data_IF_437925177927
#
_entry.id   IF_437925177927
#
_cell.length_a   1.000
_cell.length_b   1.000
_cell.length_c   1.000
_cell.angle_alpha   90.00
_cell.angle_beta   90.00
_cell.angle_gamma   90.00
#
_symmetry.space_group_name_H-M   'P 1'
#
loop_
_entity.id
_entity.type
_entity.pdbx_description
1 polymer ?
#
# COMPACT_ATOMS: atom_id res chain seq x y z
N UNK A 1 -5.50 -20.62 14.16
CA UNK A 1 -6.03 -20.47 15.30
C UNK A 1 -4.87 -19.79 16.43
N UNK A 2 -4.10 -20.42 16.69
CA UNK A 2 -2.79 -19.59 17.38
C UNK A 2 -2.42 -18.12 17.10
N UNK A 3 -1.98 -17.63 15.93
CA UNK A 3 -1.67 -16.78 16.11
C UNK A 3 -2.95 -15.23 15.84
N UNK A 4 -4.43 -15.52 15.85
CA UNK A 4 -5.20 -15.13 16.04
C UNK A 4 -5.61 -14.83 17.88
N UNK A 5 -5.34 -15.64 18.35
CA UNK A 5 -5.19 -15.56 19.91
C UNK A 5 -4.65 -15.03 20.32
N UNK A 6 -2.67 -15.28 20.01
CA UNK A 6 -2.12 -14.79 20.22
C UNK A 6 -2.13 -12.83 20.27
N UNK A 7 -2.66 -12.51 19.04
CA UNK A 7 -2.54 -10.72 18.55
C UNK A 7 -3.70 -10.66 19.49
N UNK A 8 -4.90 -11.06 19.19
CA UNK A 8 -6.26 -11.01 20.76
C UNK A 8 -5.82 -10.15 21.82
N UNK A 9 -4.74 -11.47 22.76
CA UNK A 9 -4.35 -11.72 23.52
C UNK A 9 -3.03 -10.57 24.20
N UNK A 10 -2.34 -10.30 22.77
CA UNK A 10 -1.38 -9.19 22.37
C UNK A 10 -2.26 -7.18 22.69
N UNK A 11 -3.61 -7.18 22.05
CA UNK A 11 -4.58 -6.40 22.62
C UNK A 11 -4.29 -5.37 21.17
N UNK A 12 -4.48 -5.99 19.78
CA UNK A 12 -4.66 -5.57 18.80
C UNK A 12 -5.28 -3.87 18.23
N UNK A 13 -6.33 -4.10 19.01
CA UNK A 13 -6.85 -3.22 19.07
C UNK A 13 -6.65 -1.60 19.69
N UNK A 14 -5.28 -1.82 20.75
CA UNK A 14 -4.98 -0.78 21.53
C UNK A 14 -3.14 -0.96 21.80
N UNK A 15 -3.03 -1.41 20.76
CA UNK A 15 -1.48 -1.62 20.83
C UNK A 15 -0.65 -0.48 20.40
N UNK A 16 0.38 -0.38 20.90
CA UNK A 16 1.41 0.89 20.98
C UNK A 16 2.74 0.46 20.01
N UNK A 17 3.01 -1.59 20.25
CA UNK A 17 3.83 -2.23 19.89
C UNK A 17 4.06 -2.46 18.37
N UNK A 18 5.36 -1.65 18.12
CA UNK A 18 5.76 -1.85 16.38
C UNK A 18 5.20 -3.36 16.22
N UNK A 19 6.05 -4.47 17.07
CA UNK A 19 6.39 -5.85 16.62
C UNK A 19 4.72 -6.43 16.36
N UNK A 20 3.92 -6.18 18.00
CA UNK A 20 2.16 -6.28 17.34
C UNK A 20 1.58 -6.09 16.24
N UNK A 21 2.08 -4.36 15.42
CA UNK A 21 1.61 -4.04 14.31
C UNK A 21 2.23 -4.95 13.48
N UNK A 22 3.69 -5.19 13.34
CA UNK A 22 4.30 -6.11 12.06
C UNK A 22 3.29 -7.74 11.84
N UNK A 23 3.16 -7.83 13.40
CA UNK A 23 2.89 -9.25 13.07
C UNK A 23 1.45 -9.65 12.80
N UNK A 24 0.30 -8.67 12.78
CA UNK A 24 -1.03 -7.95 12.95
C UNK A 24 -1.06 -7.45 11.32
N UNK A 25 -0.40 -6.97 10.28
CA UNK A 25 -0.16 -6.78 9.29
C UNK A 25 0.11 -8.30 8.25
N UNK A 26 1.11 -8.92 8.94
CA UNK A 26 1.54 -10.43 8.11
C UNK A 26 0.11 -10.85 8.21
N UNK A 27 -0.11 -10.58 9.03
CA UNK A 27 -1.46 -12.24 9.76
C UNK A 27 -2.65 -11.55 8.45
N UNK A 28 -3.01 -10.57 8.49
CA UNK A 28 -4.19 -9.67 7.56
C UNK A 28 -3.47 -10.01 5.83
N UNK A 29 -2.55 -9.89 5.72
CA UNK A 29 -1.98 -10.36 4.24
C UNK A 29 -2.59 -12.05 4.05
N UNK A 30 -2.63 -12.00 5.14
CA UNK A 30 -2.62 -13.87 4.62
C UNK A 30 -4.27 -14.53 4.73
N UNK A 31 -4.58 -13.93 6.10
CA UNK A 31 -5.85 -14.02 6.21
C UNK A 31 -7.27 -13.96 5.44
N UNK A 32 -6.87 -13.02 4.17
CA UNK A 32 -7.89 -13.14 3.29
C UNK A 32 -8.07 -13.76 2.61
N UNK A 33 -7.93 -15.16 2.24
CA UNK A 33 -8.69 -16.39 1.68
C UNK A 33 -9.48 -17.24 2.70
N UNK A 34 -9.39 -17.26 4.30
CA UNK A 34 -10.45 -17.70 5.51
C UNK A 34 -11.41 -16.87 5.58
N UNK A 35 -11.11 -15.39 5.73
CA UNK A 35 -11.72 -14.58 6.17
C UNK A 35 -13.03 -13.86 5.57
N UNK A 36 -12.61 -13.69 4.12
CA UNK A 36 -12.96 -12.69 3.16
C UNK A 36 -12.35 -11.27 3.29
N UNK A 37 -12.22 -10.94 2.22
CA UNK A 37 -11.72 -9.55 1.97
C UNK A 37 -12.41 -8.42 2.41
N UNK A 38 -13.88 -8.28 2.83
CA UNK A 38 -14.51 -7.20 3.98
C UNK A 38 -13.87 -7.29 5.20
N UNK A 39 -13.75 -8.42 5.42
CA UNK A 39 -12.96 -8.44 7.09
C UNK A 39 -11.88 -7.99 7.02
N UNK A 40 -11.32 -8.53 6.07
CA UNK A 40 -9.75 -7.93 6.47
C UNK A 40 -9.50 -6.27 6.13
N UNK A 41 -10.30 -5.95 5.04
CA UNK A 41 -10.65 -4.54 5.02
C UNK A 41 -11.09 -3.50 6.34
N UNK A 42 -12.35 -4.31 7.22
CA UNK A 42 -12.14 -3.48 8.51
C UNK A 42 -11.48 -3.75 9.15
N UNK A 43 -10.73 -4.98 9.21
CA UNK A 43 -9.29 -4.93 10.41
C UNK A 43 -8.50 -4.30 10.02
N UNK A 44 -8.20 -4.09 8.89
CA UNK A 44 -6.96 -3.03 8.47
C UNK A 44 -7.01 -1.59 8.61
N UNK A 45 -8.32 -1.11 8.75
CA UNK A 45 -8.60 -0.05 9.24
C UNK A 45 -8.66 0.26 11.10
N UNK A 46 -8.82 -0.85 11.67
CA UNK A 46 -8.14 -1.09 13.33
C UNK A 46 -6.59 -0.09 13.36
N UNK A 47 -5.76 -1.62 12.20
CA UNK A 47 -4.42 -1.62 12.46
C UNK A 47 -3.79 -0.03 12.12
N UNK A 48 -5.10 0.58 10.78
CA UNK A 48 -4.53 1.91 10.33
C UNK A 48 -4.42 2.86 11.83
N UNK A 49 -5.69 2.97 12.26
CA UNK A 49 -5.95 3.71 13.06
C UNK A 49 -4.82 3.41 14.64
N UNK A 50 -4.25 2.22 14.77
CA UNK A 50 -3.28 1.58 15.72
C UNK A 50 -1.92 2.45 15.56
N UNK A 51 -1.55 2.21 13.74
CA UNK A 51 -0.44 2.89 13.41
C UNK A 51 -0.06 4.07 13.86
N UNK A 52 -1.51 5.30 13.31
CA UNK A 52 -1.40 6.37 13.39
C UNK A 52 -1.08 6.80 14.97
N UNK A 53 -1.76 6.37 15.85
CA UNK A 53 -1.93 6.54 17.03
C UNK A 53 -0.86 6.61 18.09
N UNK A 54 0.19 5.96 17.34
CA UNK A 54 1.70 5.78 17.81
C UNK A 54 2.69 6.85 16.70
N UNK A 55 1.97 7.71 16.32
CA UNK A 55 2.73 8.60 14.78
C UNK A 55 3.40 8.00 13.90
N UNK A 56 3.10 6.37 13.17
CA UNK A 56 3.72 6.03 12.16
C UNK A 56 3.44 6.86 10.74
N UNK A 57 2.65 7.91 10.69
CA UNK A 57 2.29 8.73 9.67
C UNK A 57 3.15 9.71 9.68
N UNK A 58 3.88 10.19 10.89
CA UNK A 58 4.54 11.13 10.67
C UNK A 58 6.67 10.56 10.94
N UNK A 59 7.31 11.40 10.39
CA UNK A 59 8.50 10.81 9.95
C UNK A 59 9.22 10.84 11.12
N UNK A 60 10.05 10.03 11.31
CA UNK A 60 10.63 9.64 12.39
C UNK A 60 12.00 10.65 13.11
N UNK A 61 11.91 11.15 11.86
CA UNK A 61 13.73 12.41 12.29
C UNK A 61 12.71 14.00 12.74
N UNK A 62 11.52 13.67 12.64
CA UNK A 62 10.97 15.44 13.49
C UNK A 62 11.11 14.46 14.65
N UNK A 63 10.80 13.84 15.49
CA UNK A 63 10.91 13.26 17.13
C UNK A 63 12.20 13.50 17.94
N UNK A 64 11.98 14.22 18.92
CA UNK A 64 13.33 14.15 19.78
C UNK A 64 13.74 12.70 19.84
N UNK A 65 14.98 12.41 20.23
CA UNK A 65 15.35 11.57 20.79
C UNK A 65 14.94 10.08 19.74
N UNK A 66 14.77 10.36 18.25
CA UNK A 66 14.85 9.26 17.62
C UNK A 66 15.68 8.74 17.02
N UNK A 67 16.56 7.47 16.79
CA UNK A 67 17.20 7.31 16.30
C UNK A 67 17.16 7.16 14.92
N UNK A 68 18.16 7.17 14.00
CA UNK A 68 18.13 6.83 12.65
C UNK A 68 17.58 5.34 12.33
N UNK A 69 18.24 4.65 13.12
CA UNK A 69 17.61 2.82 12.34
C UNK A 69 15.95 2.98 12.75
N UNK A 70 15.46 3.74 14.05
CA UNK A 70 13.88 3.64 14.64
C UNK A 70 13.14 4.48 13.55
N UNK A 71 13.91 5.78 13.23
CA UNK A 71 13.27 5.95 11.91
C UNK A 71 12.72 5.37 10.68
N UNK A 72 13.79 4.81 10.53
CA UNK A 72 13.90 4.15 8.96
C UNK A 72 12.99 2.66 9.00
N UNK A 73 12.97 2.11 10.86
CA UNK A 73 11.97 1.05 10.93
C UNK A 73 10.20 1.33 10.87
N UNK A 74 10.14 2.43 11.31
CA UNK A 74 9.06 3.32 11.33
C UNK A 74 8.64 3.26 10.08
N UNK A 75 9.16 3.95 9.40
CA UNK A 75 9.02 4.50 7.84
C UNK A 75 8.64 2.90 7.36
N UNK A 76 9.56 2.28 6.88
CA UNK A 76 9.18 0.50 6.33
C UNK A 76 7.80 0.06 6.85
N UNK A 77 7.90 0.33 7.86
CA UNK A 77 6.03 -0.76 8.37
C UNK A 77 5.49 0.00 8.31
N UNK A 78 5.36 2.00 8.15
CA UNK A 78 3.87 2.43 7.70
C UNK A 78 3.52 2.62 6.36
N UNK A 79 5.21 2.73 5.30
CA UNK A 79 4.87 2.09 4.01
C UNK A 79 3.75 0.69 3.74
N UNK A 80 4.53 -0.53 4.19
CA UNK A 80 3.85 -1.37 4.01
C UNK A 80 2.26 -1.07 4.57
N UNK A 81 1.87 -0.79 5.55
CA UNK A 81 0.48 -0.49 5.81
C UNK A 81 -0.15 0.61 4.73
N UNK A 82 0.32 1.46 4.30
CA UNK A 82 -0.39 2.60 3.22
C UNK A 82 -0.60 1.21 1.88
N UNK A 83 0.33 0.56 2.17
CA UNK A 83 0.86 -0.25 0.44
C UNK A 83 -0.70 -1.32 0.49
N UNK A 84 -0.85 -1.89 1.92
CA UNK A 84 -1.37 -2.65 2.11
C UNK A 84 -3.14 -2.39 2.07
N UNK A 85 -3.35 -1.12 2.74
CA UNK A 85 -4.79 -0.35 2.31
C UNK A 85 -5.16 -0.23 1.27
N UNK A 86 -3.88 0.62 0.00
CA UNK A 86 -4.63 0.95 -0.87
C UNK A 86 -4.43 -0.25 -1.76
N UNK A 87 -3.74 -1.63 -1.85
CA UNK A 87 -4.15 -2.53 -2.49
C UNK A 87 -5.37 -3.51 -2.08
N UNK A 88 -6.18 -3.24 -0.67
CA UNK A 88 -6.82 -4.14 -0.36
C UNK A 88 -8.48 -3.47 -1.01
N UNK A 89 -8.22 -2.20 -0.92
CA UNK A 89 -9.23 -0.90 -1.67
C UNK A 89 -9.05 -1.44 -3.33
N UNK A 90 -8.00 -1.46 -4.14
CA UNK A 90 -8.05 -2.02 -5.16
C UNK A 90 -9.16 -3.00 -5.69
N UNK A 91 -8.98 -3.91 -4.87
CA UNK A 91 -9.33 -5.37 -5.00
C UNK A 91 -10.76 -5.24 -4.66
N UNK A 92 -11.16 -4.68 -3.35
CA UNK A 92 -12.12 -4.76 -2.48
C UNK A 92 -13.22 -3.53 -1.69
N UNK A 93 -12.92 -2.30 -1.72
CA UNK A 93 -12.93 -1.63 -1.08
C UNK A 93 -12.81 -0.32 -2.28
N UNK A 94 -14.05 1.01 -2.46
CA UNK A 94 -14.05 2.05 -3.37
C UNK A 94 -13.16 2.86 -2.59
N UNK A 95 -12.52 3.43 -1.59
CA UNK A 95 -11.56 4.46 -0.69
C UNK A 95 -10.48 3.74 -0.34
N UNK A 96 -9.47 4.33 -0.36
CA UNK A 96 -8.13 4.49 0.36
C UNK A 96 -8.41 5.22 1.57
N UNK A 97 -8.34 4.31 2.52
CA UNK A 97 -7.90 5.08 3.78
C UNK A 97 -7.12 6.62 4.32
N UNK A 98 -6.14 5.75 4.48
CA UNK A 98 -4.32 6.73 4.12
C UNK A 98 -4.42 7.68 2.86
N UNK A 99 -4.52 8.76 2.95
CA UNK A 99 -4.22 10.06 1.97
C UNK A 99 -3.17 9.88 2.07
N UNK A 100 -2.81 11.29 1.04
CA UNK A 100 -1.43 11.77 1.38
C UNK A 100 -1.55 12.86 1.45
N UNK A 101 -2.37 13.77 2.22
CA UNK A 101 -2.37 14.87 2.82
C UNK A 101 -2.26 13.92 4.38
N UNK A 102 -2.90 13.05 4.78
CA UNK A 102 -2.90 12.19 6.21
C UNK A 102 -1.44 11.77 6.85
N UNK A 103 -0.11 11.81 5.98
CA UNK A 103 1.25 11.50 6.39
C UNK A 103 2.20 12.40 5.71
N UNK A 104 3.31 12.77 6.51
CA UNK A 104 4.67 13.33 6.26
C UNK A 104 5.51 12.23 6.36
N UNK A 105 5.83 11.10 6.35
CA UNK A 105 6.53 9.63 6.82
C UNK A 105 7.24 9.80 5.14
N UNK A 106 8.21 9.80 5.03
CA UNK A 106 9.35 9.24 3.85
C UNK A 106 9.25 7.95 3.79
N UNK A 107 9.25 7.79 2.10
CA UNK A 107 9.47 6.22 1.48
C UNK A 107 10.63 6.27 2.14
N UNK A 108 10.65 4.48 2.30
CA UNK A 108 12.22 3.89 2.45
C UNK A 108 12.95 3.81 2.22
N UNK A 109 14.03 4.24 2.91
CA UNK A 109 15.23 4.29 1.83
C UNK A 109 15.64 2.75 1.38
N UNK A 110 16.19 3.15 -0.17
CA UNK A 110 16.41 1.63 -0.88
C UNK A 110 17.66 1.08 -0.44
N UNK A 111 17.74 0.51 1.01
CA UNK A 111 19.05 -0.57 1.50
C UNK A 111 18.63 -1.62 1.95
N UNK A 112 19.99 -2.48 2.05
CA UNK A 112 19.93 -4.19 2.64
C UNK A 112 19.88 -4.09 4.16
N UNK A 113 19.19 -4.88 4.76
CA UNK A 113 18.96 -5.23 6.49
C UNK A 113 19.92 -5.16 6.79
N UNK A 114 21.46 -5.73 6.31
CA UNK A 114 22.43 -5.55 6.16
C UNK A 114 23.11 -3.92 6.51
N UNK A 115 22.78 -3.12 6.45
CA UNK A 115 22.94 -1.75 6.20
C UNK A 115 22.64 -0.54 7.36
N UNK A 116 21.63 -1.51 7.99
CA UNK A 116 21.01 -0.83 9.25
C UNK A 116 21.35 -1.39 10.41
N UNK A 117 22.03 -0.35 11.37
CA UNK A 117 22.79 -1.01 12.74
C UNK A 117 21.85 -0.16 13.39
N UNK A 118 21.92 -0.78 14.62
CA UNK A 118 20.74 -0.08 16.04
C UNK A 118 21.68 1.30 16.60
N UNK A 119 23.22 1.23 16.44
CA UNK A 119 23.90 2.39 16.88
C UNK A 119 23.93 3.49 15.56
N UNK A 120 23.30 3.09 14.58
CA UNK A 120 23.72 4.12 13.51
C UNK A 120 23.14 5.40 13.74
N UNK A 121 24.60 6.73 13.20
CA UNK A 121 23.88 8.10 14.01
C UNK A 121 23.67 8.91 12.70
N UNK A 122 23.65 8.01 11.23
CA UNK A 122 23.27 8.52 9.86
C UNK A 122 22.15 7.99 9.54
N UNK A 123 21.42 8.54 8.37
CA UNK A 123 20.76 8.12 7.44
C UNK A 123 21.54 6.79 6.67
N UNK A 124 20.59 5.64 6.16
CA UNK A 124 21.30 4.84 5.39
C UNK A 124 21.09 5.83 3.65
N UNK A 125 22.32 5.24 3.34
CA UNK A 125 22.09 5.37 1.86
C UNK A 125 21.65 4.81 1.34
N UNK A 126 21.00 5.47 -0.09
CA UNK A 126 20.12 4.79 -0.94
C UNK A 126 21.40 3.85 -1.64
N UNK A 127 21.02 2.71 -2.10
CA UNK A 127 21.51 1.98 -2.72
C UNK A 127 21.50 2.07 -4.69
N UNK A 128 22.03 1.38 -5.21
CA UNK A 128 21.66 1.14 -6.54
C UNK A 128 21.63 0.14 -6.66
N UNK A 129 19.93 -0.62 -7.65
CA UNK A 129 19.43 -1.81 -7.47
C UNK A 129 18.80 -2.42 -6.99
N UNK A 130 18.64 -3.66 -6.82
CA UNK A 130 17.53 -4.80 -6.26
C UNK A 130 18.61 -4.90 -4.27
N UNK A 131 17.04 -4.49 -3.54
CA UNK A 131 17.57 -4.64 -2.23
C UNK A 131 16.57 -5.32 -1.51
N UNK A 132 16.72 -5.49 -0.30
CA UNK A 132 15.44 -6.01 0.54
C UNK A 132 14.42 -5.53 0.49
N UNK A 133 14.49 -3.73 0.66
CA UNK A 133 12.91 -3.06 0.34
C UNK A 133 12.51 -2.81 -0.79
N UNK A 134 12.91 -3.40 -1.95
CA UNK A 134 12.74 -3.09 -3.12
C UNK A 134 11.61 -3.23 -3.50
N UNK A 135 10.61 -4.67 -2.77
CA UNK A 135 9.47 -4.54 -3.04
C UNK A 135 8.32 -3.93 -2.85
N UNK A 136 9.11 -2.90 -1.56
CA UNK A 136 8.11 -2.36 -0.91
C UNK A 136 8.34 -1.08 -1.35
N UNK A 137 9.36 -0.83 -1.88
CA UNK A 137 9.21 0.82 -3.57
C UNK A 137 8.28 0.44 -4.51
N UNK A 138 8.78 -1.13 -4.91
CA UNK A 138 7.46 -1.03 -6.38
C UNK A 138 5.89 -1.11 -5.46
N UNK A 139 5.84 -1.12 -4.56
CA UNK A 139 4.50 -1.55 -4.10
C UNK A 139 3.82 0.14 -3.59
N UNK A 140 4.92 0.72 -3.14
CA UNK A 140 5.19 2.38 -2.98
C UNK A 140 4.37 3.15 -4.46
N UNK A 141 5.08 2.69 -5.43
CA UNK A 141 4.55 2.76 -6.95
C UNK A 141 3.64 2.96 -7.20
N UNK A 142 3.21 1.58 -7.05
CA UNK A 142 1.92 1.11 -7.15
C UNK A 142 0.36 1.82 -6.48
N UNK A 143 0.86 1.94 -5.52
CA UNK A 143 0.49 3.00 -4.82
C UNK A 143 -0.35 4.50 -5.05
N UNK A 144 0.82 4.65 -5.59
CA UNK A 144 1.03 6.49 -6.38
C UNK A 144 -0.10 6.13 -7.54
N UNK A 145 0.28 5.41 -8.49
CA UNK A 145 -0.19 5.42 -9.50
C UNK A 145 -1.79 4.78 -8.73
N UNK A 146 -2.54 3.93 -7.50
CA UNK A 146 -3.89 3.79 -7.76
C UNK A 146 -4.40 4.88 -7.01
N UNK A 147 -4.05 5.75 -6.35
CA UNK A 147 -4.27 7.07 -5.95
C UNK A 147 -4.60 7.80 -7.55
N UNK A 148 -3.18 7.99 -8.20
CA UNK A 148 -4.10 8.79 -9.74
C UNK A 148 -4.69 8.19 -10.11
N UNK A 149 -5.06 7.18 -10.54
CA UNK A 149 -5.91 6.58 -11.64
C UNK A 149 -7.46 6.91 -10.65
N UNK A 150 -7.79 6.79 -9.23
CA UNK A 150 -8.93 7.45 -7.49
C UNK A 150 -9.15 8.90 -7.92
N UNK A 151 -8.07 9.47 -8.34
CA UNK A 151 -7.89 11.12 -8.44
C UNK A 151 -8.78 11.20 -9.73
N UNK A 152 -8.34 10.76 -10.69
CA UNK A 152 -8.90 11.07 -12.17
C UNK A 152 -10.32 10.44 -12.52
N UNK A 153 -10.67 9.59 -11.52
CA UNK A 153 -12.41 8.75 -11.58
C UNK A 153 -13.22 9.35 -12.25
N UNK A 154 -13.44 10.78 -12.37
CA UNK A 154 -14.49 11.68 -12.64
C UNK A 154 -14.25 11.50 -13.78
N UNK A 155 -13.22 12.22 -14.24
CA UNK A 155 -12.84 12.02 -15.69
C UNK A 155 -12.92 10.38 -16.77
N UNK A 156 -12.42 9.44 -15.94
CA UNK A 156 -12.32 7.83 -16.65
C UNK A 156 -13.93 7.44 -16.65
N UNK A 157 -14.93 8.26 -16.33
CA UNK A 157 -16.31 7.83 -16.28
C UNK A 157 -17.08 8.94 -16.69
N UNK A 158 -16.53 9.96 -17.39
CA UNK A 158 -16.83 10.67 -18.64
C UNK A 158 -17.13 10.37 -20.12
N UNK A 159 -17.08 10.63 -21.18
CA UNK A 159 -17.14 10.53 -22.29
C UNK A 159 -16.32 11.30 -23.01
N UNK A 160 -16.34 10.76 -24.28
CA UNK A 160 -15.67 11.74 -25.37
C UNK A 160 -13.61 12.08 -25.00
N UNK A 161 -13.51 12.77 -25.41
CA UNK A 161 -12.18 13.41 -25.67
C UNK A 161 -11.39 13.41 -24.12
N UNK A 162 -12.18 13.95 -22.98
CA UNK A 162 -12.03 13.96 -21.39
C UNK A 162 -11.48 12.97 -21.08
N UNK A 163 -12.57 11.20 -21.33
CA UNK A 163 -12.09 9.93 -20.76
C UNK A 163 -11.17 9.59 -21.66
N UNK A 164 -10.74 10.06 -22.74
CA UNK A 164 -9.84 9.30 -23.95
C UNK A 164 -8.65 9.46 -23.05
N UNK A 165 -8.31 11.40 -22.90
CA UNK A 165 -6.96 12.35 -22.87
C UNK A 165 -6.58 11.57 -20.78
N UNK A 166 -7.38 11.24 -20.12
CA UNK A 166 -7.39 10.83 -18.85
C UNK A 166 -7.13 9.16 -18.62
N UNK A 167 -7.52 8.33 -19.87
CA UNK A 167 -7.10 6.87 -20.16
C UNK A 167 -5.57 6.66 -20.53
N UNK A 168 -5.35 7.69 -21.59
CA UNK A 168 -3.82 8.00 -22.42
C UNK A 168 -2.58 8.42 -21.06
N UNK A 169 -3.03 9.38 -20.36
CA UNK A 169 -2.32 9.64 -19.33
C UNK A 169 -2.24 8.32 -18.21
N UNK A 170 -2.94 7.68 -17.32
CA UNK A 170 -2.99 6.94 -16.69
C UNK A 170 -2.31 5.89 -17.20
N UNK A 171 -2.78 5.27 -18.18
CA UNK A 171 -1.97 4.13 -19.08
C UNK A 171 -0.45 4.56 -19.62
N UNK A 172 -0.04 5.94 -19.85
CA UNK A 172 1.10 6.12 -20.12
C UNK A 172 1.98 6.18 -18.71
N UNK A 173 1.55 6.47 -17.38
CA UNK A 173 2.22 6.51 -16.01
C UNK A 173 2.43 5.16 -15.76
N UNK A 174 1.64 3.92 -15.93
CA UNK A 174 1.36 2.66 -15.74
C UNK A 174 3.13 2.18 -16.53
N UNK A 175 3.12 2.83 -17.86
CA UNK A 175 4.27 1.79 -18.26
C UNK A 175 5.49 3.14 -18.00
N UNK A 176 5.22 4.20 -16.97
CA UNK A 176 6.79 4.67 -17.04
C UNK A 176 6.92 4.30 -15.26
N UNK A 177 6.10 3.66 -14.55
CA UNK A 177 6.49 2.80 -13.64
C UNK A 177 7.25 1.29 -13.90
N UNK A 178 6.59 0.36 -15.01
CA UNK A 178 7.04 -0.47 -15.57
C UNK A 178 8.58 -0.73 -15.88
N UNK A 179 8.71 0.69 -16.65
CA UNK A 179 10.21 0.87 -17.16
C UNK A 179 11.27 1.91 -15.80
N UNK A 180 10.81 2.57 -14.83
CA UNK A 180 11.32 2.64 -13.77
C UNK A 180 11.57 1.41 -12.85
N UNK A 181 11.17 0.58 -13.08
CA UNK A 181 11.24 -0.83 -12.19
C UNK A 181 12.29 -1.47 -13.11
N UNK A 182 12.37 -1.53 -14.11
CA UNK A 182 13.72 -2.15 -15.13
C UNK A 182 14.80 -1.34 -14.51
N UNK A 183 15.14 -0.18 -14.42
CA UNK A 183 15.91 1.09 -14.77
C UNK A 183 16.53 0.79 -13.32
N UNK A 184 15.64 0.84 -12.15
CA UNK A 184 16.28 1.35 -10.69
C UNK A 184 16.14 -0.17 -10.03
N UNK A 185 15.05 -1.15 -10.18
CA UNK A 185 15.52 -2.32 -9.40
C UNK A 185 15.98 -3.34 -10.08
N UNK A 186 15.98 -3.60 -11.38
CA UNK A 186 16.62 -4.83 -12.51
C UNK A 186 18.31 -4.73 -12.21
N UNK A 187 19.03 -3.46 -12.32
CA UNK A 187 20.72 -3.28 -12.23
C UNK A 187 21.33 -4.15 -11.65
N UNK A 188 20.91 -4.97 -10.49
CA UNK A 188 21.41 -6.17 -9.81
C UNK A 188 22.73 -7.21 -10.39
N UNK A 189 24.30 -6.72 -10.05
CA UNK A 189 25.14 -8.15 -10.39
C UNK A 189 24.49 -9.37 -10.14
N UNK A 190 23.89 -9.57 -8.91
CA UNK A 190 22.93 -11.42 -8.82
C UNK A 190 21.71 -11.47 -9.08
N UNK A 191 21.19 -12.17 -10.04
CA UNK A 191 20.41 -12.58 -9.91
C UNK A 191 19.73 -13.71 -8.57
N UNK A 192 18.94 -12.98 -8.23
CA UNK A 192 18.38 -13.46 -6.88
C UNK A 192 16.69 -14.32 -7.44
N UNK A 193 16.44 -15.84 -6.99
CA UNK A 193 15.61 -15.86 -7.54
C UNK A 193 14.15 -15.65 -7.22
N UNK A 194 14.32 -14.65 -5.82
CA UNK A 194 13.17 -13.86 -5.20
C UNK A 194 12.76 -12.44 -6.12
N UNK A 195 13.85 -12.20 -7.09
CA UNK A 195 13.73 -10.92 -7.88
C UNK A 195 13.11 -11.25 -8.62
N UNK A 196 13.18 -12.26 -9.77
CA UNK A 196 12.37 -12.66 -10.60
C UNK A 196 10.53 -12.64 -10.55
N UNK A 197 10.56 -13.57 -9.10
CA UNK A 197 8.79 -13.54 -8.56
C UNK A 197 8.40 -12.46 -8.18
N UNK A 198 9.32 -11.11 -7.59
CA UNK A 198 8.91 -9.54 -7.67
C UNK A 198 8.61 -9.10 -8.63
N UNK A 199 9.35 -9.38 -9.78
CA UNK A 199 9.24 -8.69 -11.13
C UNK A 199 8.11 -8.97 -11.85
N UNK A 200 7.45 -10.41 -11.70
CA UNK A 200 6.22 -10.95 -12.37
C UNK A 200 5.10 -10.34 -11.59
N UNK A 201 5.23 -10.15 -10.14
CA UNK A 201 4.00 -9.74 -9.37
C UNK A 201 3.83 -8.25 -9.56
N UNK A 202 5.03 -7.53 -9.49
CA UNK A 202 4.55 -6.12 -10.10
C UNK A 202 4.08 -6.01 -11.46
N UNK A 203 4.50 -6.52 -11.89
CA UNK A 203 4.15 -6.08 -13.21
C UNK A 203 2.39 -7.05 -13.77
N UNK A 204 2.41 -8.13 -12.95
CA UNK A 204 0.92 -8.18 -13.22
C UNK A 204 -0.10 -7.51 -12.40
N UNK A 205 0.18 -6.85 -11.12
CA UNK A 205 -0.19 -5.49 -10.50
C UNK A 205 -0.57 -4.36 -10.99
N UNK A 206 0.26 -3.93 -12.23
CA UNK A 206 0.80 -2.99 -13.03
C UNK A 206 -0.43 -3.77 -14.16
N UNK A 207 -0.46 -4.51 -15.08
CA UNK A 207 -1.69 -5.23 -15.99
C UNK A 207 -3.33 -5.17 -15.49
N UNK A 208 -3.23 -5.39 -14.12
CA UNK A 208 -4.68 -5.24 -13.26
C UNK A 208 -5.50 -3.77 -13.21
N UNK A 209 -4.09 -2.95 -13.05
CA UNK A 209 -4.29 -1.58 -12.98
C UNK A 209 -4.50 -1.30 -14.06
N UNK A 210 -3.85 -1.47 -15.27
CA UNK A 210 -4.35 -1.06 -16.64
C UNK A 210 -5.82 -1.85 -17.32
N UNK A 211 -5.97 -3.44 -16.64
CA UNK A 211 -7.38 -3.38 -17.41
C UNK A 211 -8.39 -2.35 -16.34
N UNK A 212 -8.34 -2.00 -15.38
CA UNK A 212 -8.98 -1.49 -14.79
C UNK A 212 -9.38 0.05 -15.36
N UNK A 213 -8.11 0.41 -15.97
CA UNK A 213 -8.40 1.63 -16.24
C UNK A 213 -8.66 2.00 -17.97
N UNK A 214 -8.66 0.57 -18.58
CA UNK A 214 -9.55 0.28 -20.09
C UNK A 214 -10.75 0.13 -19.61
N UNK A 215 -11.01 -0.86 -18.68
CA UNK A 215 -12.85 -1.46 -18.66
C UNK A 215 -13.58 -0.65 -17.17
N UNK A 216 -13.72 0.70 -17.97
CA UNK A 216 -14.71 1.50 -16.49
C UNK A 216 -15.97 1.17 -16.24
N UNK A 217 -16.59 -0.12 -17.02
CA UNK A 217 -17.25 -0.65 -15.97
C UNK A 217 -17.23 -1.33 -15.16
N UNK A 218 -15.96 -1.68 -14.46
CA UNK A 218 -15.64 -2.22 -13.32
C UNK A 218 -15.83 -0.79 -12.06
N UNK A 219 -15.76 0.15 -12.85
CA UNK A 219 -15.92 1.29 -12.03
C UNK A 219 -17.47 1.79 -11.58
N UNK A 220 -18.22 1.48 -12.68
CA UNK A 220 -19.49 1.48 -12.76
C UNK A 220 -20.38 0.68 -11.99
N UNK A 221 -20.00 -0.38 -12.05
CA UNK A 221 -20.62 -1.05 -11.00
C UNK A 221 -20.19 -1.26 -9.59
N UNK A 222 -19.02 -0.96 -9.36
CA UNK A 222 -19.01 -0.25 -7.91
C UNK A 222 -19.08 1.01 -7.05
N UNK A 223 -19.58 1.49 -8.09
CA UNK A 223 -20.70 3.12 -7.81
C UNK A 223 -22.11 2.67 -7.62
N UNK A 224 -22.49 1.76 -8.34
CA UNK A 224 -23.95 0.88 -8.65
C UNK A 224 -24.18 0.17 -7.28
N UNK A 225 -23.18 -0.35 -6.45
CA UNK A 225 -23.12 -1.27 -5.68
C UNK A 225 -23.32 -0.31 -4.31
N UNK A 226 -22.59 0.83 -4.18
CA UNK A 226 -22.68 1.55 -3.25
C UNK A 226 -24.01 2.37 -3.31
N UNK A 227 -24.68 2.54 -4.18
CA UNK A 227 -25.91 3.55 -4.27
C UNK A 227 -27.13 2.31 -4.22
N UNK A 228 -26.77 0.96 -4.37
CA UNK A 228 -28.11 -0.42 -3.99
C UNK A 228 -27.72 -0.70 -2.57
N UNK A 229 -26.81 -0.70 -1.78
CA UNK A 229 -26.06 -0.52 -0.99
C UNK A 229 -27.27 0.37 0.19
N UNK A 230 -26.87 2.05 -0.03
CA UNK A 230 -27.29 2.87 0.82
C UNK A 230 -28.87 2.75 0.63
N UNK A 231 -29.23 2.94 -1.11
CA UNK A 231 -30.99 2.45 -1.29
C UNK A 231 -31.49 1.35 0.09
N UNK A 232 -31.14 0.40 -0.19
CA UNK A 232 -31.78 -0.47 1.04
C UNK A 232 -31.53 -0.23 2.00
N UNK A 233 -30.53 0.03 2.87
CA UNK A 233 -30.26 0.34 4.10
C UNK A 233 -31.24 1.79 4.48
N UNK A 234 -31.82 2.99 3.55
CA UNK A 234 -32.78 4.08 3.52
C UNK A 234 -34.16 3.36 3.77
N UNK A 235 -34.39 1.88 2.84
CA UNK A 235 -35.71 1.52 2.84
C UNK A 235 -36.15 0.39 4.32
N UNK A 236 -34.78 -0.20 4.76
CA UNK A 236 -35.12 -0.58 5.78
C UNK A 236 -35.11 -0.28 7.10
N UNK A 237 -35.19 1.60 7.09
CA UNK A 237 -35.35 2.21 8.05
C UNK A 237 -36.56 3.15 8.06
N UNK A 238 -37.97 2.49 7.40
CA UNK A 238 -39.15 2.63 7.60
C UNK A 238 -40.21 1.82 7.27
#
# INVERSE_FOLDING_TARGET
MGTEKALSEAGILKTTDLCVAQASLIYLKSAGHWYGMRTVWMMSGILVRAAMSVGLHCDGVAFPNMSRFEAEMRRRLWWHICCFDARISQCYAPEIMITNSMLDTKEPTNCNDEDLDVNMQKEPVAREGFTDVSFTLMMCELRRLHVHVLSSMSALLDTGERQQAARRNALRRIEQARQWAKTKVEHSRRKRPIQAFMDFLFNMLLNQLGIIVRDTNVFAKWASLHERVSRRILSSLR
#
